data_IF_291123373627
#
_entry.id   IF_291123373627
#
_cell.length_a   1.000
_cell.length_b   1.000
_cell.length_c   1.000
_cell.angle_alpha   90.00
_cell.angle_beta   90.00
_cell.angle_gamma   90.00
#
_symmetry.space_group_name_H-M   'P 1'
#
loop_
_entity.id
_entity.type
_entity.pdbx_description
1 polymer ?
#
# COMPACT_ATOMS: atom_id res chain seq x y z
N UNK A 1 -12.03 -8.53 5.70
CA UNK A 1 -11.27 -6.62 5.57
C UNK A 1 -10.66 -6.61 6.86
N UNK A 2 -11.59 -6.52 8.16
CA UNK A 2 -11.06 -6.58 9.63
C UNK A 2 -10.04 -7.79 10.16
N UNK A 3 -10.15 -8.83 9.22
CA UNK A 3 -8.92 -9.86 9.72
C UNK A 3 -7.71 -9.35 9.88
N UNK A 4 -7.06 -8.89 8.53
CA UNK A 4 -6.21 -8.03 8.54
C UNK A 4 -5.77 -7.52 9.42
N UNK A 5 -4.68 -7.91 10.57
CA UNK A 5 -4.26 -7.08 11.96
C UNK A 5 -3.30 -5.92 11.03
N UNK A 6 -3.61 -4.66 11.96
CA UNK A 6 -3.12 -3.30 11.35
C UNK A 6 -4.12 -2.66 10.87
N UNK A 7 -5.39 -2.99 10.18
CA UNK A 7 -6.64 -2.32 10.04
C UNK A 7 -7.29 -2.58 10.50
N UNK A 8 -7.93 -1.03 10.63
CA UNK A 8 -8.88 -0.75 11.94
C UNK A 8 -10.27 -0.27 10.98
N UNK A 9 -11.62 0.27 11.55
CA UNK A 9 -12.64 0.35 10.59
C UNK A 9 -12.40 1.10 10.32
N UNK A 10 -11.84 2.70 10.72
CA UNK A 10 -11.94 3.57 9.13
C UNK A 10 -11.31 3.27 7.40
N UNK A 11 -10.02 2.39 7.81
CA UNK A 11 -9.12 1.94 6.63
C UNK A 11 -10.17 0.95 6.19
N UNK A 12 -10.62 -0.34 6.85
CA UNK A 12 -11.73 -1.33 6.09
C UNK A 12 -12.89 -0.54 4.99
N UNK A 13 -13.54 0.32 5.83
CA UNK A 13 -14.33 1.24 5.19
C UNK A 13 -13.60 1.92 3.96
N UNK A 14 -12.56 2.79 4.05
CA UNK A 14 -12.29 3.27 2.82
C UNK A 14 -11.67 2.18 1.97
N UNK A 15 -11.02 1.19 2.13
CA UNK A 15 -10.74 -0.24 1.31
C UNK A 15 -11.76 -0.70 0.60
N UNK A 16 -12.91 -1.05 1.87
CA UNK A 16 -14.57 -1.61 0.57
C UNK A 16 -15.20 -0.14 -0.39
N UNK A 17 -14.84 1.10 -0.01
CA UNK A 17 -15.22 2.74 -0.84
C UNK A 17 -14.45 2.09 -1.92
N UNK A 18 -13.13 1.98 -2.23
CA UNK A 18 -12.59 2.03 -3.02
C UNK A 18 -12.97 0.66 -3.68
N UNK A 19 -12.82 -0.35 -3.30
CA UNK A 19 -12.64 -1.55 -4.46
C UNK A 19 -14.56 -1.40 -5.08
N UNK A 20 -15.52 -0.84 -4.30
CA UNK A 20 -16.63 -1.01 -4.90
C UNK A 20 -16.92 0.30 -5.60
N UNK A 21 -16.40 0.97 -5.54
CA UNK A 21 -15.95 1.98 -6.65
C UNK A 21 -15.23 1.64 -7.97
N UNK A 22 -14.38 1.28 -7.79
CA UNK A 22 -13.15 1.00 -8.76
C UNK A 22 -13.73 -0.97 -9.24
N UNK A 23 -14.46 -1.40 -9.61
CA UNK A 23 -14.56 -2.95 -10.03
C UNK A 23 -13.88 -3.46 -10.90
N UNK A 24 -13.42 -4.42 -11.18
CA UNK A 24 -12.75 -5.14 -11.84
C UNK A 24 -11.04 -4.43 -12.47
N UNK A 25 -11.01 -4.14 -11.30
CA UNK A 25 -9.44 -3.19 -11.27
C UNK A 25 -8.17 -4.29 -11.21
N UNK A 26 -7.58 -3.95 -12.30
CA UNK A 26 -6.02 -4.86 -11.56
C UNK A 26 -5.23 -4.56 -10.52
N UNK A 27 -4.31 -5.14 -10.35
CA UNK A 27 -3.15 -4.73 -9.29
C UNK A 27 -2.42 -3.16 -9.54
N UNK A 28 -2.25 -2.80 -11.12
CA UNK A 28 -1.28 -1.79 -11.06
C UNK A 28 -2.75 -1.11 -11.15
N UNK A 29 -3.79 -0.60 -11.58
CA UNK A 29 -4.84 0.21 -11.42
C UNK A 29 -5.11 0.67 -10.23
N UNK A 30 -5.35 -0.27 -9.31
CA UNK A 30 -5.43 -0.10 -7.95
C UNK A 30 -4.56 0.50 -7.09
N UNK A 31 -3.39 0.57 -7.89
CA UNK A 31 -2.24 1.11 -6.56
C UNK A 31 -2.37 2.80 -7.53
N UNK A 32 -2.42 2.69 -8.44
CA UNK A 32 -2.51 3.85 -9.14
C UNK A 32 -3.62 4.85 -8.90
N UNK A 33 -4.91 4.14 -8.22
CA UNK A 33 -6.61 5.27 -8.03
C UNK A 33 -5.57 5.25 -6.16
N UNK A 34 -5.08 4.47 -5.40
CA UNK A 34 -4.57 4.49 -4.40
C UNK A 34 -3.18 5.86 -4.17
N UNK A 35 -2.86 6.45 -5.14
CA UNK A 35 -1.38 7.21 -5.16
C UNK A 35 -0.07 6.15 -4.83
N UNK A 36 -0.03 5.18 -4.63
CA UNK A 36 0.71 4.40 -3.92
C UNK A 36 1.88 4.13 -4.91
N UNK A 37 1.63 4.06 -6.19
CA UNK A 37 2.44 4.00 -7.33
C UNK A 37 3.69 4.67 -7.58
N UNK A 38 4.63 4.22 -7.74
CA UNK A 38 6.23 4.64 -8.09
C UNK A 38 6.48 5.84 -9.31
N UNK A 39 6.39 6.52 -9.50
CA UNK A 39 6.48 7.59 -10.49
C UNK A 39 8.26 7.80 -10.33
N UNK A 40 8.80 7.76 -11.56
CA UNK A 40 9.98 8.24 -12.28
C UNK A 40 10.51 9.20 -12.96
N UNK A 41 10.66 10.28 -12.95
CA UNK A 41 10.86 11.34 -13.35
C UNK A 41 12.37 11.15 -14.80
N UNK A 42 12.31 10.74 -15.75
CA UNK A 42 13.31 11.04 -16.39
C UNK A 42 13.04 11.60 -17.88
N UNK A 43 14.08 12.63 -18.37
CA UNK A 43 14.16 13.40 -19.75
C UNK A 43 15.44 13.24 -20.17
N UNK A 44 15.57 12.91 -21.28
CA UNK A 44 16.64 12.61 -22.19
C UNK A 44 17.62 11.47 -21.44
N UNK A 45 19.04 12.36 -21.05
CA UNK A 45 20.17 11.51 -20.32
C UNK A 45 20.57 12.01 -19.04
N UNK A 46 19.82 13.45 -19.22
CA UNK A 46 20.22 14.11 -18.13
C UNK A 46 19.37 14.55 -16.70
N UNK A 47 18.35 14.20 -17.10
CA UNK A 47 17.31 14.31 -15.80
C UNK A 47 16.89 13.02 -15.29
N UNK A 48 17.48 12.97 -14.00
CA UNK A 48 17.73 11.31 -13.25
C UNK A 48 17.10 11.74 -11.89
N UNK A 49 15.55 11.97 -12.01
CA UNK A 49 14.84 12.65 -10.80
C UNK A 49 14.72 10.96 -9.56
N UNK A 50 14.74 11.42 -8.38
CA UNK A 50 14.30 10.66 -7.63
C UNK A 50 13.18 9.76 -7.90
N UNK A 51 12.90 8.30 -7.56
CA UNK A 51 11.64 7.90 -7.43
C UNK A 51 10.69 8.32 -6.06
N UNK A 52 9.41 8.68 -6.89
CA UNK A 52 8.47 9.05 -5.92
C UNK A 52 7.21 8.46 -6.16
N UNK A 53 6.54 8.64 -5.22
CA UNK A 53 5.34 8.62 -4.96
C UNK A 53 3.94 9.48 -6.23
N UNK A 54 3.16 8.26 -6.80
CA UNK A 54 2.35 9.75 -7.47
C UNK A 54 1.09 10.13 -7.04
N UNK A 55 1.23 11.48 -7.60
CA UNK A 55 0.22 12.71 -6.64
C UNK A 55 -0.98 12.68 -7.74
N UNK A 56 -1.17 11.91 -8.73
CA UNK A 56 -2.57 11.50 -9.27
C UNK A 56 -3.51 10.66 -8.72
N UNK A 57 -3.14 9.98 -7.85
CA UNK A 57 -4.38 9.36 -7.27
C UNK A 57 -4.72 9.95 -6.28
N UNK A 58 -6.18 9.31 -5.62
CA UNK A 58 -6.64 10.39 -4.67
C UNK A 58 -5.76 10.28 -2.91
N UNK A 59 -5.11 11.26 -2.53
CA UNK A 59 -4.81 11.55 -1.58
C UNK A 59 -5.32 11.32 -0.04
N UNK A 60 -6.54 10.84 0.03
CA UNK A 60 -7.00 10.64 1.21
C UNK A 60 -6.58 9.28 1.35
N UNK A 61 -6.25 8.36 0.90
CA UNK A 61 -5.70 6.76 0.52
C UNK A 61 -4.57 6.70 1.33
N UNK A 62 -3.62 8.09 0.78
CA UNK A 62 -2.44 7.58 1.66
C UNK A 62 -2.68 8.70 2.79
N UNK A 63 -3.19 9.01 3.40
CA UNK A 63 -4.09 9.52 4.76
C UNK A 63 -4.22 8.30 5.49
N UNK A 64 -5.26 7.74 5.45
CA UNK A 64 -5.95 6.58 5.94
C UNK A 64 -4.48 5.72 6.82
N UNK A 65 -4.31 5.55 5.47
CA UNK A 65 -3.02 3.79 5.06
C UNK A 65 -2.20 4.18 6.18
N UNK A 66 -1.87 5.56 6.70
CA UNK A 66 0.06 5.59 6.74
C UNK A 66 0.16 5.08 8.39
N UNK A 67 -0.60 5.45 9.28
CA UNK A 67 -0.38 4.99 10.72
C UNK A 67 -0.84 3.58 10.88
N UNK A 68 -2.28 3.03 10.11
CA UNK A 68 -2.42 1.54 10.28
C UNK A 68 -1.03 0.92 9.66
N UNK A 69 -0.51 1.47 8.58
CA UNK A 69 0.81 0.40 8.68
C UNK A 69 1.50 0.55 9.33
N UNK A 70 1.79 1.84 9.96
CA UNK A 70 2.74 1.52 11.10
C UNK A 70 2.64 0.50 12.40
N UNK A 71 1.27 0.64 12.50
CA UNK A 71 0.40 -0.81 13.39
C UNK A 71 0.77 -2.08 12.74
N UNK A 72 0.88 -2.23 11.53
CA UNK A 72 1.11 -3.52 11.18
C UNK A 72 2.65 -3.54 11.05
N UNK A 73 3.09 -3.10 10.91
CA UNK A 73 4.61 -3.42 10.87
C UNK A 73 5.22 -3.68 12.07
N UNK A 74 4.49 -4.33 13.38
CA UNK A 74 4.66 -4.08 14.69
C UNK A 74 3.64 -5.62 14.40
N UNK A 75 2.36 -5.66 14.48
CA UNK A 75 1.81 -6.71 15.18
C UNK A 75 1.14 -7.71 13.65
N UNK A 76 1.64 -7.62 12.53
CA UNK A 76 1.42 -8.25 11.41
C UNK A 76 2.93 -8.70 11.03
N UNK A 77 2.86 -10.34 10.95
CA UNK A 77 4.26 -10.53 10.41
C UNK A 77 4.35 -10.40 9.29
N UNK A 78 3.92 -11.07 8.18
CA UNK A 78 3.88 -10.69 6.77
C UNK A 78 4.66 -9.08 6.76
N UNK A 79 3.63 -8.40 7.20
CA UNK A 79 4.21 -6.78 6.85
C UNK A 79 5.48 -6.30 7.35
N UNK A 80 5.08 -7.00 8.71
CA UNK A 80 6.71 -6.62 9.64
C UNK A 80 7.90 -7.39 8.60
N UNK A 81 8.21 -8.50 8.51
CA UNK A 81 9.15 -9.29 7.40
C UNK A 81 9.10 -8.86 6.31
N UNK A 82 8.38 -8.08 5.40
CA UNK A 82 8.75 -7.01 4.12
C UNK A 82 9.42 -5.60 4.44
N UNK A 83 8.85 -4.97 5.75
CA UNK A 83 9.46 -4.07 6.43
C UNK A 83 10.59 -3.87 6.74
N UNK A 84 10.93 -4.99 7.67
CA UNK A 84 12.49 -5.11 7.84
C UNK A 84 13.62 -5.45 7.47
N UNK A 85 13.19 -6.34 5.87
CA UNK A 85 13.73 -6.68 4.79
C UNK A 85 14.02 -5.20 3.69
N UNK A 86 13.20 -4.64 4.11
CA UNK A 86 13.79 -2.85 2.99
C UNK A 86 14.49 -2.36 4.05
N UNK A 87 14.25 -2.25 5.47
CA UNK A 87 15.10 -1.73 6.22
C UNK A 87 16.87 -1.99 5.66
N UNK A 88 16.85 -3.72 5.69
CA UNK A 88 18.29 -4.25 5.85
C UNK A 88 18.87 -3.56 4.71
N UNK A 89 17.69 -3.59 3.03
CA UNK A 89 18.40 -2.79 2.25
C UNK A 89 18.78 -1.50 2.37
N UNK A 90 18.70 -1.08 3.60
CA UNK A 90 19.32 0.72 3.12
C UNK A 90 18.41 1.88 2.79
N UNK A 91 16.90 1.01 2.96
CA UNK A 91 16.46 1.87 2.38
C UNK A 91 15.69 2.78 3.84
N UNK A 92 15.39 4.27 3.13
CA UNK A 92 14.77 5.15 4.42
C UNK A 92 13.23 4.51 4.79
N UNK A 93 13.50 4.66 6.37
CA UNK A 93 12.29 4.46 6.61
C UNK A 93 10.75 4.75 6.47
N UNK A 94 11.15 6.16 6.32
CA UNK A 94 9.54 6.85 5.30
C UNK A 94 9.23 5.88 4.01
N UNK A 95 10.45 5.41 3.33
CA UNK A 95 10.22 4.94 1.91
C UNK A 95 9.59 3.39 2.34
N UNK A 96 9.74 2.76 3.31
CA UNK A 96 10.20 1.40 3.48
C UNK A 96 8.45 1.05 4.36
N UNK A 97 7.97 2.64 4.69
CA UNK A 97 6.27 2.69 5.08
C UNK A 97 5.76 2.44 3.98
N UNK A 98 6.07 3.68 3.07
CA UNK A 98 5.07 3.37 1.58
C UNK A 98 5.48 2.09 0.96
N UNK A 99 6.03 1.38 0.93
CA UNK A 99 6.13 0.32 -0.33
C UNK A 99 4.88 -0.80 0.90
N UNK A 100 5.54 -0.72 2.17
CA UNK A 100 4.63 -1.57 2.93
C UNK A 100 2.61 -1.18 2.84
N UNK A 101 2.54 -0.12 2.76
CA UNK A 101 1.04 0.47 2.64
C UNK A 101 0.68 0.11 1.08
N UNK A 102 1.38 0.01 0.20
CA UNK A 102 1.42 -0.68 -1.31
C UNK A 102 1.09 -2.11 -0.83
N UNK A 103 1.93 -2.40 -0.15
CA UNK A 103 2.04 -4.23 -0.28
C UNK A 103 0.36 -4.66 0.66
N UNK A 104 -0.28 -3.74 1.75
CA UNK A 104 -1.16 -3.85 2.45
C UNK A 104 -2.38 -4.00 1.31
N UNK A 105 -2.29 -2.84 0.65
CA UNK A 105 -3.43 -2.26 -0.54
C UNK A 105 -3.36 -3.65 -0.90
N UNK A 106 -2.13 -4.06 -1.86
CA UNK A 106 -2.73 -5.16 -2.80
C UNK A 106 -2.96 -6.63 -1.93
N UNK A 107 -2.85 -6.83 -1.13
CA UNK A 107 -3.22 -8.09 0.01
C UNK A 107 -4.94 -8.09 0.26
N UNK A 108 -5.34 -6.70 0.44
CA UNK A 108 -6.25 -6.38 0.74
C UNK A 108 -7.56 -6.85 -0.54
N UNK A 109 -6.80 -5.80 -2.03
CA UNK A 109 -7.46 -6.28 -3.17
C UNK A 109 -7.31 -7.59 -3.71
N UNK A 110 -6.72 -8.41 -2.90
CA UNK A 110 -6.48 -9.87 -3.62
C UNK A 110 -7.43 -11.11 -2.78
N UNK A 111 -8.15 -10.08 -1.35
CA UNK A 111 -8.76 -10.99 -0.30
C UNK A 111 -10.40 -10.54 -0.89
N UNK A 112 -10.08 -9.17 -1.61
CA UNK A 112 -11.29 -8.59 -1.85
C UNK A 112 -12.13 -9.62 -3.26
N UNK A 113 -10.78 -9.65 -4.09
CA UNK A 113 -11.97 -10.41 -5.64
C UNK A 113 -11.94 -11.55 -5.36
N UNK A 114 -10.94 -12.44 -4.54
CA UNK A 114 -11.19 -13.84 -3.89
C UNK A 114 -11.83 -14.08 -2.83
N UNK A 115 -12.79 -13.56 -2.50
CA UNK A 115 -13.42 -13.67 -1.39
C UNK A 115 -12.85 -14.30 -0.24
N UNK A 116 -11.87 -14.48 0.03
CA UNK A 116 -10.91 -14.79 0.62
C UNK A 116 -10.85 -14.24 2.02
N UNK A 117 -10.48 -14.96 3.40
CA UNK A 117 -10.45 -13.87 4.45
C UNK A 117 -8.51 -14.02 4.56
N UNK A 118 -8.28 -13.32 5.56
CA UNK A 118 -6.90 -13.05 5.81
C UNK A 118 -6.13 -14.00 6.51
N UNK A 119 -4.59 -14.87 5.88
CA UNK A 119 -4.17 -15.43 6.59
C UNK A 119 -2.85 -15.44 7.04
N UNK A 120 -2.66 -15.12 8.18
CA UNK A 120 -1.78 -14.68 8.72
C UNK A 120 -0.53 -15.93 9.33
N UNK A 121 -0.16 -16.67 7.95
CA UNK A 121 0.76 -17.54 8.13
C UNK A 121 2.22 -17.14 7.85
#
# INVERSE_FOLDING_TARGET
MLTISGVGDKTAIALLTLFKTYQGTNRAQITALAGLDPVRRESGTSVKGKVKISKNGKGIYRKIFYLPTICATVHNQKIRVFYQRLLAHHKIKKLAVIASMRKMLLIAHAMYRDKTEYVAV
#
